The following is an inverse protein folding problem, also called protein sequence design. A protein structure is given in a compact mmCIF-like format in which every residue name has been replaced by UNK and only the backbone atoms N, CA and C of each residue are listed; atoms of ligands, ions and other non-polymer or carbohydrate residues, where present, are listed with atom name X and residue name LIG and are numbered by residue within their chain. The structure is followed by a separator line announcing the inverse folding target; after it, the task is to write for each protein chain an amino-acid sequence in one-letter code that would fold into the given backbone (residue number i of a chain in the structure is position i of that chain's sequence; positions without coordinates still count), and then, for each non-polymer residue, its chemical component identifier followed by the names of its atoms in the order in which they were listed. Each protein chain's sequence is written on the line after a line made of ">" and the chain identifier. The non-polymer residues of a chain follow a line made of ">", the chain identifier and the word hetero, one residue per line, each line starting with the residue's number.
data_IF_740268196405
#
_entry.id   IF_740268196405
#
_cell.length_a   1.000
_cell.length_b   1.000
_cell.length_c   1.000
_cell.angle_alpha   90.00
_cell.angle_beta   90.00
_cell.angle_gamma   90.00
#
_symmetry.space_group_name_H-M   'P 1'
#
loop_
_entity.id
_entity.type
_entity.pdbx_description
1 polymer ?
#
# COMPACT_ATOMS: atom_id res chain seq x y z
N UNK A 1 24.72 -11.81 1.38
CA UNK A 1 25.02 -10.66 1.76
C UNK A 1 26.06 -9.71 0.77
N UNK A 2 25.86 -9.18 -0.30
CA UNK A 2 26.69 -8.35 -0.96
C UNK A 2 26.98 -6.94 -0.15
N UNK A 3 27.57 -6.75 0.22
CA UNK A 3 28.23 -5.11 0.61
C UNK A 3 28.06 -4.00 -0.27
N UNK A 4 26.81 -3.68 -0.63
CA UNK A 4 26.92 -2.06 -1.12
C UNK A 4 26.34 -1.26 -0.09
N UNK A 5 27.90 -0.59 0.32
CA UNK A 5 27.80 0.63 0.97
C UNK A 5 26.54 0.50 2.36
N UNK A 6 27.45 0.86 3.22
CA UNK A 6 26.95 0.91 4.83
C UNK A 6 25.70 0.21 5.14
N UNK A 7 24.39 1.18 5.24
CA UNK A 7 23.32 0.77 5.32
C UNK A 7 22.24 0.37 4.27
N UNK A 8 22.45 0.84 3.05
CA UNK A 8 22.25 -0.12 2.02
C UNK A 8 22.04 -1.73 2.45
N UNK A 9 20.92 -2.56 1.30
CA UNK A 9 20.83 -3.72 1.72
C UNK A 9 19.58 -4.49 0.36
N UNK A 10 20.44 -5.48 0.21
CA UNK A 10 19.15 -6.32 -0.61
C UNK A 10 19.36 -7.85 0.18
N UNK A 11 18.04 -7.90 0.62
CA UNK A 11 17.72 -8.29 1.21
C UNK A 11 16.31 -9.29 1.11
N UNK A 12 16.99 -10.89 1.33
CA UNK A 12 15.36 -11.87 1.46
C UNK A 12 15.37 -11.81 2.93
N UNK A 13 14.01 -11.66 2.65
CA UNK A 13 12.70 -11.12 4.39
C UNK A 13 12.56 -12.20 4.58
N UNK A 14 12.01 -13.28 3.84
CA UNK A 14 11.82 -14.75 4.08
C UNK A 14 10.32 -14.74 3.27
N UNK A 15 9.72 -15.62 3.56
CA UNK A 15 8.25 -16.05 3.35
C UNK A 15 7.17 -15.83 4.33
N UNK A 16 5.91 -16.02 4.26
CA UNK A 16 5.03 -17.15 5.33
C UNK A 16 5.14 -17.65 6.58
N UNK A 17 6.20 -18.68 5.98
CA UNK A 17 6.84 -19.54 6.88
C UNK A 17 5.51 -21.37 6.92
N UNK A 18 4.21 -20.26 6.94
CA UNK A 18 3.24 -21.46 7.60
C UNK A 18 2.23 -21.59 6.53
N UNK A 19 2.75 -21.48 5.11
CA UNK A 19 1.47 -21.99 4.00
C UNK A 19 0.51 -20.92 3.39
N UNK A 20 -0.67 -21.00 3.14
CA UNK A 20 -1.69 -20.70 2.86
C UNK A 20 -2.87 -20.55 3.74
N UNK A 21 -3.61 -19.02 3.90
CA UNK A 21 -4.27 -18.66 4.87
C UNK A 21 -3.67 -17.74 6.16
N UNK A 22 -2.47 -17.02 5.58
CA UNK A 22 -1.90 -16.56 6.71
C UNK A 22 -1.28 -15.09 6.14
N UNK A 23 -1.83 -13.97 7.47
CA UNK A 23 -1.08 -12.69 6.94
C UNK A 23 -0.40 -12.41 7.73
N UNK A 24 0.43 -11.74 7.02
CA UNK A 24 2.13 -11.08 7.58
C UNK A 24 2.18 -9.65 7.57
N UNK A 25 3.09 -9.57 9.11
CA UNK A 25 3.58 -8.02 8.29
C UNK A 25 5.36 -8.04 8.59
N UNK A 26 5.61 -7.11 7.83
CA UNK A 26 6.88 -7.08 7.74
C UNK A 26 7.81 -5.61 8.31
N UNK A 27 8.16 -6.01 9.62
CA UNK A 27 8.96 -4.89 10.20
C UNK A 27 9.60 -4.15 9.47
N UNK A 28 9.36 -2.60 9.49
CA UNK A 28 10.14 -2.17 8.85
C UNK A 28 11.52 -1.70 9.89
N UNK A 29 11.14 -1.09 10.95
CA UNK A 29 12.01 -0.37 11.48
C UNK A 29 11.51 0.26 13.00
N UNK A 30 12.00 0.06 14.18
CA UNK A 30 11.86 0.67 15.90
C UNK A 30 11.40 2.11 15.50
N UNK A 31 10.25 2.53 16.23
CA UNK A 31 9.47 3.54 16.27
C UNK A 31 9.94 4.33 17.97
N UNK A 32 9.71 5.28 17.78
CA UNK A 32 10.74 6.23 18.94
C UNK A 32 11.12 5.97 19.37
N UNK A 33 12.38 5.30 18.81
CA UNK A 33 13.96 4.76 19.46
C UNK A 33 15.07 5.79 19.70
N UNK A 34 15.83 5.94 20.47
CA UNK A 34 16.82 6.75 20.88
C UNK A 34 18.04 7.18 19.81
N UNK A 35 17.33 6.18 19.10
CA UNK A 35 18.64 7.03 17.59
C UNK A 35 17.52 6.69 16.32
N UNK A 36 18.36 7.58 15.07
CA UNK A 36 17.56 7.47 14.01
C UNK A 36 17.64 6.40 13.13
N UNK A 37 15.91 5.54 12.86
CA UNK A 37 15.96 4.55 12.10
C UNK A 37 14.73 4.95 10.72
N UNK A 38 15.21 4.09 10.24
CA UNK A 38 14.51 4.25 8.62
C UNK A 38 14.47 3.02 7.67
N UNK A 39 13.52 3.24 7.20
CA UNK A 39 13.26 2.40 5.71
C UNK A 39 13.31 2.99 4.75
N UNK A 40 14.06 3.00 3.69
CA UNK A 40 13.87 3.58 2.37
C UNK A 40 14.04 2.24 1.06
N UNK A 41 12.73 2.21 0.61
CA UNK A 41 13.44 1.02 -0.54
C UNK A 41 12.49 0.49 -1.12
N UNK A 42 12.19 -0.34 -1.62
CA UNK A 42 11.38 -1.26 -2.24
C UNK A 42 11.33 -2.60 -1.83
N UNK A 43 9.97 -3.33 -1.48
CA UNK A 43 9.49 -4.25 -0.82
C UNK A 43 8.70 -5.21 -1.98
N UNK A 44 9.54 -6.04 -2.82
CA UNK A 44 9.10 -6.91 -3.71
C UNK A 44 8.10 -8.19 -3.39
N UNK A 45 6.91 -8.35 -3.31
CA UNK A 45 6.36 -9.93 -3.21
C UNK A 45 6.31 -10.60 -4.14
N UNK A 46 6.95 -12.07 -4.31
CA UNK A 46 6.89 -12.39 -5.27
C UNK A 46 5.90 -13.83 -4.89
N UNK A 47 4.87 -14.02 -5.95
CA UNK A 47 4.36 -15.06 -5.85
C UNK A 47 3.66 -15.38 -7.62
N UNK A 48 3.94 -16.70 -7.96
CA UNK A 48 4.08 -17.53 -8.73
C UNK A 48 4.27 -18.95 -9.09
N UNK A 49 3.56 -20.02 -10.09
CA UNK A 49 3.77 -21.11 -10.46
C UNK A 49 3.07 -21.09 -11.81
N UNK A 50 3.61 -21.97 -12.48
CA UNK A 50 3.38 -22.29 -13.85
C UNK A 50 1.41 -22.67 -13.54
N UNK A 51 0.77 -22.08 -14.92
CA UNK A 51 -0.45 -22.32 -14.59
C UNK A 51 -1.43 -21.49 -13.26
N UNK A 52 -0.66 -20.72 -12.33
CA UNK A 52 -1.30 -19.81 -11.56
C UNK A 52 -0.82 -18.40 -11.64
N UNK A 53 0.06 -18.05 -12.91
CA UNK A 53 0.36 -16.73 -13.01
C UNK A 53 1.22 -16.14 -11.84
N UNK A 54 2.12 -15.13 -12.20
CA UNK A 54 2.34 -13.90 -11.01
C UNK A 54 1.43 -13.09 -10.83
N UNK A 55 1.74 -12.31 -9.35
CA UNK A 55 1.05 -11.37 -8.88
C UNK A 55 1.86 -10.04 -8.83
N UNK A 56 1.47 -8.89 -9.64
CA UNK A 56 2.15 -7.53 -9.07
C UNK A 56 1.79 -6.76 -7.35
N UNK A 57 2.84 -7.37 -6.48
CA UNK A 57 2.54 -6.85 -5.56
C UNK A 57 4.55 -6.11 -5.01
N UNK A 58 4.01 -4.78 -4.88
CA UNK A 58 4.94 -4.03 -4.55
C UNK A 58 5.05 -2.80 -3.79
N UNK A 59 6.12 -2.85 -2.82
CA UNK A 59 5.31 -1.42 -2.13
C UNK A 59 6.97 -0.86 -2.38
N UNK A 60 6.63 0.73 -2.34
CA UNK A 60 7.81 1.73 -1.86
C UNK A 60 7.60 2.33 -0.98
N UNK A 61 8.30 2.19 -0.07
CA UNK A 61 8.01 2.78 1.35
C UNK A 61 9.26 4.04 1.48
N UNK A 62 9.25 5.18 2.49
CA UNK A 62 9.80 6.06 2.26
C UNK A 62 9.75 6.24 4.11
N UNK A 63 10.42 5.38 5.07
CA UNK A 63 9.87 6.05 6.62
C UNK A 63 11.05 6.29 7.73
N UNK A 64 10.96 6.97 8.58
CA UNK A 64 11.95 7.41 9.53
C UNK A 64 11.41 7.54 10.92
N UNK A 65 11.86 7.49 12.04
CA UNK A 65 11.84 7.57 13.23
C UNK A 65 12.91 8.03 14.24
N UNK A 66 12.55 8.99 14.86
CA UNK A 66 13.11 9.43 16.20
C UNK A 66 12.34 9.66 17.45
N UNK A 67 13.21 9.90 18.33
CA UNK A 67 12.45 9.74 19.77
C UNK A 67 11.54 9.88 20.06
N UNK A 68 10.94 11.22 19.27
CA UNK A 68 9.59 12.14 19.23
C UNK A 68 8.73 11.67 18.14
N UNK A 69 8.72 11.04 17.11
CA UNK A 69 7.64 10.98 16.11
C UNK A 69 8.03 10.08 15.08
N UNK A 70 7.14 9.34 14.37
CA UNK A 70 7.41 8.00 13.02
C UNK A 70 6.63 8.95 11.99
N UNK A 71 7.67 9.00 10.78
CA UNK A 71 6.86 9.22 9.78
C UNK A 71 6.90 8.40 8.67
N UNK A 72 5.78 8.16 7.61
CA UNK A 72 6.08 7.20 6.78
C UNK A 72 4.86 7.68 5.50
N UNK A 73 5.76 7.49 3.79
CA UNK A 73 4.83 7.32 2.68
C UNK A 73 5.05 5.86 2.41
N UNK A 74 4.17 5.35 1.49
CA UNK A 74 3.85 4.41 1.01
C UNK A 74 2.90 4.79 -0.74
N UNK A 75 3.80 3.99 -1.41
CA UNK A 75 3.29 4.03 -2.30
C UNK A 75 3.25 2.57 -3.19
N UNK A 76 2.41 1.67 -3.88
CA UNK A 76 1.94 0.66 -3.70
C UNK A 76 1.86 0.56 -5.51
N UNK A 77 1.72 -0.85 -5.83
CA UNK A 77 1.80 -1.40 -6.88
C UNK A 77 1.07 -2.90 -6.74
N UNK A 78 -0.15 -2.78 -6.88
CA UNK A 78 -0.99 -4.14 -6.50
C UNK A 78 -2.17 -4.54 -7.18
N UNK A 79 -2.42 -5.99 -7.69
CA UNK A 79 -3.42 -6.80 -8.70
C UNK A 79 -4.80 -6.91 -7.80
N UNK A 80 -4.75 -7.45 -6.46
CA UNK A 80 -5.71 -7.88 -5.75
C UNK A 80 -6.00 -7.29 -4.07
N UNK A 81 -5.17 -6.51 -3.72
CA UNK A 81 -5.15 -5.45 -2.53
C UNK A 81 -4.14 -4.94 -2.02
N UNK A 82 -4.38 -4.11 -0.86
CA UNK A 82 -3.02 -2.76 -1.13
C UNK A 82 -2.50 -3.04 0.04
N UNK A 83 -0.81 -2.71 0.09
CA UNK A 83 -0.09 -2.74 1.06
C UNK A 83 -0.30 -1.78 2.40
N UNK A 84 -0.51 -2.26 3.68
CA UNK A 84 -1.01 -1.29 4.83
C UNK A 84 0.00 -0.56 5.89
N UNK A 85 0.38 0.41 5.87
CA UNK A 85 1.29 0.83 6.93
C UNK A 85 0.86 0.51 8.42
N UNK A 86 1.49 -0.18 9.24
CA UNK A 86 0.65 -0.45 10.24
C UNK A 86 1.95 0.05 11.96
N UNK A 87 1.35 0.30 12.68
CA UNK A 87 2.54 0.03 13.98
C UNK A 87 2.26 -1.29 14.58
N UNK A 88 3.44 -1.97 15.34
CA UNK A 88 2.75 -2.96 16.22
C UNK A 88 3.93 -3.02 17.11
N UNK A 89 3.54 -3.88 18.43
CA UNK A 89 4.41 -4.06 19.23
C UNK A 89 5.25 -5.71 18.86
N UNK A 90 6.65 -5.50 19.13
CA UNK A 90 7.37 -7.13 18.74
C UNK A 90 7.92 -7.13 19.50
N UNK A 91 8.31 -8.32 20.50
CA UNK A 91 9.01 -8.38 21.54
C UNK A 91 9.81 -6.97 22.42
N UNK A 92 8.34 -6.67 22.94
CA UNK A 92 8.37 -5.52 24.20
C UNK A 92 9.15 -4.23 23.32
N UNK A 93 9.01 -4.12 21.64
CA UNK A 93 9.37 -2.86 21.08
C UNK A 93 8.08 -2.48 20.15
N UNK A 94 8.05 -0.98 19.59
CA UNK A 94 6.89 -0.84 19.03
C UNK A 94 7.93 -0.42 17.52
N UNK A 95 7.43 -0.96 16.91
CA UNK A 95 7.50 -0.96 15.17
C UNK A 95 6.69 -0.11 14.35
N UNK A 96 7.15 0.28 13.35
CA UNK A 96 6.74 0.56 12.46
C UNK A 96 6.69 -0.38 11.25
N UNK A 97 5.54 -1.28 10.58
CA UNK A 97 5.24 -2.31 10.23
C UNK A 97 4.32 -2.26 8.93
N UNK A 98 4.28 -3.13 7.55
CA UNK A 98 4.10 -3.26 6.56
C UNK A 98 2.90 -4.63 6.81
N UNK A 99 1.60 -4.64 6.84
CA UNK A 99 0.96 -5.44 6.01
C UNK A 99 0.91 -5.87 4.95
N UNK A 100 1.51 -7.32 4.18
CA UNK A 100 1.26 -7.48 3.14
C UNK A 100 0.12 -8.08 2.82
N UNK A 101 -0.58 -7.51 1.40
CA UNK A 101 -1.56 -7.97 0.81
C UNK A 101 -2.08 -9.38 0.83
N UNK A 102 -3.45 -9.37 1.67
CA UNK A 102 -3.87 -10.92 1.74
C UNK A 102 -4.51 -11.46 0.53
N UNK A 103 -3.83 -13.01 0.49
CA UNK A 103 -5.23 -13.32 -0.04
C UNK A 103 -4.94 -14.92 0.40
N UNK A 104 -6.10 -15.45 -0.20
CA UNK A 104 -5.93 -17.25 1.08
C UNK A 104 -4.88 -18.02 0.46
N UNK A 105 -4.16 -17.62 -0.46
CA UNK A 105 -2.94 -18.30 -0.99
C UNK A 105 -1.65 -17.34 -0.81
N UNK A 106 -0.89 -17.99 -0.24
CA UNK A 106 0.60 -16.95 0.11
C UNK A 106 1.65 -16.65 -0.89
N UNK A 107 2.46 -15.86 -0.39
CA UNK A 107 3.74 -15.05 -1.30
C UNK A 107 4.69 -16.36 -1.33
N UNK A 108 4.84 -17.39 -2.04
CA UNK A 108 5.60 -18.62 -2.00
C UNK A 108 7.37 -18.39 -2.22
N UNK A 109 7.43 -17.36 -3.54
CA UNK A 109 8.62 -16.91 -3.75
C UNK A 109 9.40 -16.04 -2.06
N UNK A 110 8.22 -15.59 -1.57
CA UNK A 110 8.54 -14.49 -0.22
C UNK A 110 9.11 -13.54 -0.35
N UNK A 111 9.81 -12.24 0.09
CA UNK A 111 9.59 -11.16 0.30
C UNK A 111 11.16 -10.79 -0.13
N UNK A 112 11.39 -10.07 -0.92
CA UNK A 112 12.62 -8.97 -1.07
C UNK A 112 12.31 -7.68 -0.56
N UNK A 113 13.58 -7.06 -0.43
CA UNK A 113 13.93 -5.36 -0.07
C UNK A 113 15.18 -5.44 -0.94
N UNK A 114 14.83 -4.00 -1.42
CA UNK A 114 16.15 -2.91 -2.05
C UNK A 114 16.31 -1.91 -1.30
N UNK A 115 16.94 -1.56 -0.62
CA UNK A 115 17.20 -0.16 -0.17
C UNK A 115 18.18 0.18 0.92
N UNK A 116 18.13 1.57 1.54
CA UNK A 116 18.47 2.18 2.74
C UNK A 116 17.43 1.23 4.36
N UNK A 117 18.29 1.04 4.98
CA UNK A 117 17.65 0.33 6.07
C UNK A 117 18.47 0.10 7.46
N UNK A 118 18.02 1.15 8.75
CA UNK A 118 18.61 1.04 9.73
C UNK A 118 17.44 1.03 10.81
N UNK A 119 17.86 0.15 12.26
CA UNK A 119 16.89 -0.03 12.95
C UNK A 119 17.80 -0.12 14.58
N UNK A 120 17.48 0.24 15.57
CA UNK A 120 18.14 0.40 17.14
C UNK A 120 17.20 -1.54 17.44
N UNK A 121 16.31 -1.97 16.76
CA UNK A 121 15.74 -3.24 16.97
C UNK A 121 15.70 -4.03 15.75
N UNK A 122 14.62 -5.02 15.74
CA UNK A 122 14.42 -5.60 14.49
C UNK A 122 14.29 -4.79 13.00
N UNK A 123 14.70 -5.31 12.29
CA UNK A 123 14.52 -4.20 10.70
C UNK A 123 14.13 -5.38 9.56
N UNK A 124 13.24 -5.46 8.86
CA UNK A 124 12.89 -6.42 7.71
C UNK A 124 12.50 -8.29 7.51
N UNK A 125 11.91 -7.95 8.98
CA UNK A 125 11.71 -9.40 9.44
C UNK A 125 9.92 -9.42 8.99
N UNK A 126 10.04 -10.50 8.35
CA UNK A 126 8.80 -11.01 8.18
C UNK A 126 8.13 -12.01 9.44
N UNK A 127 6.82 -11.78 9.80
CA UNK A 127 5.75 -12.04 10.93
C UNK A 127 4.63 -12.35 10.86
N UNK A 128 4.17 -13.44 11.20
CA UNK A 128 3.03 -13.68 10.95
C UNK A 128 1.84 -12.86 11.91
N UNK A 129 0.67 -13.02 12.19
CA UNK A 129 -0.05 -12.34 12.94
C UNK A 129 -1.01 -13.46 13.10
N UNK A 130 -1.68 -13.78 11.96
CA UNK A 130 -3.09 -14.97 11.60
C UNK A 130 -2.65 -16.24 10.52
N UNK A 131 -3.00 -17.02 11.20
CA UNK A 131 -3.23 -18.67 9.90
C UNK A 131 -4.03 -19.15 10.60
N UNK A 132 -5.00 -19.15 9.40
CA UNK A 132 -7.03 -19.72 9.41
C UNK A 132 -7.43 -19.14 10.15
N UNK A 133 -7.11 -17.58 10.23
CA UNK A 133 -8.08 -16.53 10.83
C UNK A 133 -7.87 -16.86 12.30
N UNK A 134 -6.46 -17.84 12.98
CA UNK A 134 -6.76 -17.88 14.55
C UNK A 134 -5.61 -16.74 14.63
N UNK A 135 -5.58 -16.21 15.63
CA UNK A 135 -4.41 -14.90 15.72
C UNK A 135 -2.67 -15.92 16.42
N UNK A 136 -1.53 -15.76 15.70
CA UNK A 136 -0.52 -16.47 15.88
C UNK A 136 0.47 -15.75 16.71
N UNK A 137 1.54 -15.98 17.32
CA UNK A 137 2.79 -14.82 17.70
C UNK A 137 2.81 -14.04 18.69
N UNK A 138 1.23 -15.00 19.75
CA UNK A 138 0.57 -13.86 20.27
C UNK A 138 1.60 -13.51 21.43
N UNK A 139 2.23 -13.76 21.87
CA UNK A 139 4.07 -13.97 22.99
C UNK A 139 4.60 -12.79 22.35
N UNK A 140 4.94 -12.59 21.17
CA UNK A 140 5.56 -11.78 21.05
C UNK A 140 5.40 -10.20 20.17
N UNK A 141 4.25 -10.46 19.42
CA UNK A 141 3.67 -9.71 18.66
C UNK A 141 2.33 -9.26 19.12
N UNK A 142 2.01 -7.94 19.04
CA UNK A 142 0.57 -7.36 19.72
C UNK A 142 0.63 -6.23 19.17
N UNK A 143 -0.88 -4.96 19.82
CA UNK A 143 -1.17 -3.99 19.43
C UNK A 143 -1.08 -3.60 18.13
N UNK A 144 -1.81 -4.51 17.02
CA UNK A 144 -1.26 -4.00 15.55
C UNK A 144 -2.50 -3.41 15.49
N UNK A 145 -2.14 -2.08 15.17
CA UNK A 145 -2.83 -0.82 14.58
C UNK A 145 -2.67 -0.14 13.11
N UNK A 146 -3.71 0.20 12.56
CA UNK A 146 -3.36 1.18 11.14
C UNK A 146 -2.29 2.46 11.42
N UNK A 147 -1.78 2.58 10.76
CA UNK A 147 -1.08 3.88 10.50
C UNK A 147 -0.87 4.95 9.53
N UNK A 148 -1.51 5.59 9.63
CA UNK A 148 -1.86 6.85 8.38
C UNK A 148 -0.58 7.21 7.87
N UNK A 149 -0.40 7.47 6.97
CA UNK A 149 0.63 8.00 5.98
C UNK A 149 0.87 9.30 6.61
N UNK A 150 1.56 9.93 6.41
CA UNK A 150 1.73 11.18 7.16
C UNK A 150 3.24 12.28 6.98
N UNK A 151 3.58 11.65 5.59
CA UNK A 151 4.72 12.32 4.46
C UNK A 151 3.92 12.54 3.04
N UNK A 152 3.76 13.75 2.47
CA UNK A 152 3.64 14.35 1.54
C UNK A 152 4.52 13.35 0.28
N UNK A 153 3.56 12.78 -0.56
CA UNK A 153 4.45 12.18 -2.11
C UNK A 153 4.25 12.69 -3.10
N UNK A 154 5.14 13.72 -4.06
CA UNK A 154 4.75 14.58 -5.04
C UNK A 154 4.82 13.49 -6.39
N UNK A 155 4.31 13.46 -7.00
CA UNK A 155 4.52 13.09 -8.95
C UNK A 155 4.30 14.59 -9.86
N UNK A 156 5.93 14.61 -10.42
CA UNK A 156 5.90 15.39 -11.17
C UNK A 156 5.68 15.16 -12.47
N UNK A 157 4.66 14.99 -13.45
CA UNK A 157 4.11 14.65 -14.36
C UNK A 157 3.76 15.45 -15.46
N UNK A 158 4.76 15.31 -16.73
CA UNK A 158 3.70 16.01 -17.35
C UNK A 158 2.61 15.88 -18.76
N UNK A 159 2.20 14.47 -18.54
CA UNK A 159 0.58 13.68 -18.85
C UNK A 159 0.48 12.79 -18.04
N UNK A 160 -0.56 12.67 -17.07
CA UNK A 160 -1.37 11.45 -16.77
C UNK A 160 -2.13 11.17 -17.22
N UNK A 161 -1.96 9.72 -18.07
CA UNK A 161 -2.40 8.76 -18.71
C UNK A 161 -3.26 7.85 -17.80
N UNK A 162 -4.67 7.92 -17.99
CA UNK A 162 -5.59 6.20 -17.52
C UNK A 162 -6.54 5.44 -18.06
N UNK A 163 -5.81 4.57 -18.69
CA UNK A 163 -6.81 3.44 -19.25
C UNK A 163 -7.96 3.04 -18.83
N UNK A 164 -7.93 2.97 -17.17
CA UNK A 164 -8.98 2.65 -16.47
C UNK A 164 -9.79 3.54 -15.97
N UNK A 165 -10.49 2.87 -14.65
CA UNK A 165 -11.29 4.12 -14.11
C UNK A 165 -10.68 4.44 -12.72
N UNK A 166 -10.77 5.45 -12.45
CA UNK A 166 -10.10 6.55 -11.42
C UNK A 166 -11.06 6.55 -10.22
N UNK A 167 -11.06 5.94 -9.17
CA UNK A 167 -11.55 5.91 -7.48
C UNK A 167 -10.85 6.58 -6.73
N UNK A 168 -11.52 7.79 -6.26
CA UNK A 168 -10.53 8.78 -5.59
C UNK A 168 -12.00 8.00 -4.05
N UNK A 169 -11.24 7.71 -2.98
CA UNK A 169 -12.63 7.64 -1.38
C UNK A 169 -13.31 6.52 -1.98
N UNK A 170 -13.05 5.42 -2.82
CA UNK A 170 -13.80 4.67 -3.33
C UNK A 170 -12.90 3.33 -4.44
N UNK A 171 -13.04 2.16 -3.94
CA UNK A 171 -12.39 0.72 -4.72
C UNK A 171 -13.25 -0.17 -6.05
N UNK A 172 -14.12 0.66 -5.85
CA UNK A 172 -15.28 -0.01 -7.08
C UNK A 172 -15.90 1.58 -7.94
N UNK A 173 -15.07 1.93 -8.47
CA UNK A 173 -15.83 3.26 -9.08
C UNK A 173 -16.58 2.70 -10.78
N UNK A 174 -17.67 3.26 -10.79
CA UNK A 174 -18.61 2.77 -12.12
C UNK A 174 -18.38 3.42 -13.13
N UNK A 175 -18.03 5.21 -12.95
CA UNK A 175 -17.46 5.48 -14.22
C UNK A 175 -15.75 5.55 -13.89
N UNK A 176 -15.46 6.33 -15.38
CA UNK A 176 -14.60 6.54 -15.66
C UNK A 176 -13.37 7.67 -14.75
N UNK A 177 -14.09 8.51 -13.75
CA UNK A 177 -13.40 9.08 -12.43
C UNK A 177 -15.26 8.83 -11.00
N UNK A 178 -14.80 8.03 -10.39
CA UNK A 178 -15.31 7.51 -8.90
C UNK A 178 -14.76 8.57 -7.92
N UNK A 179 -15.80 9.95 -7.11
CA UNK A 179 -15.16 10.17 -6.40
C UNK A 179 -16.26 10.07 -5.12
N UNK A 180 -16.27 9.39 -4.06
CA UNK A 180 -16.83 8.89 -2.79
C UNK A 180 -16.49 10.53 -1.98
N UNK A 181 -16.81 11.45 -2.15
CA UNK A 181 -16.09 12.75 -1.74
C UNK A 181 -17.29 14.23 -2.08
N UNK A 182 -16.76 14.92 -1.09
CA UNK A 182 -17.12 16.58 -2.57
C UNK A 182 -15.83 16.69 -3.25
N UNK A 183 -16.49 17.25 -4.49
CA UNK A 183 -14.95 17.67 -5.64
C UNK A 183 -15.06 19.37 -5.15
N UNK A 184 -14.27 19.60 -4.74
CA UNK A 184 -13.85 21.49 -4.91
C UNK A 184 -13.65 21.86 -6.56
N UNK A 185 -13.84 22.17 -7.14
CA UNK A 185 -13.66 23.25 -8.35
C UNK A 185 -13.98 24.40 -8.52
N UNK A 186 -12.88 25.12 -9.04
CA UNK A 186 -13.36 26.38 -9.57
C UNK A 186 -14.23 26.75 -10.45
N UNK A 187 -13.83 25.96 -11.74
CA UNK A 187 -14.77 25.59 -13.06
C UNK A 187 -14.62 24.34 -13.41
N UNK A 188 -16.11 23.38 -13.86
CA UNK A 188 -16.00 22.26 -14.81
C UNK A 188 -16.58 22.89 -16.05
N UNK A 189 -15.81 22.47 -16.84
CA UNK A 189 -16.30 22.46 -18.62
C UNK A 189 -17.05 21.23 -18.78
N UNK A 190 -18.53 20.80 -19.37
CA UNK A 190 -19.16 20.20 -19.90
C UNK A 190 -19.82 20.27 -21.11
N UNK A 191 -19.17 19.21 -21.98
CA UNK A 191 -19.07 19.37 -23.75
C UNK A 191 -20.42 18.41 -23.96
N UNK A 192 -21.48 18.48 -24.21
CA UNK A 192 -22.39 17.32 -24.99
C UNK A 192 -22.61 17.41 -26.31
N UNK A 193 -21.07 17.50 -26.92
CA UNK A 193 -21.18 17.57 -28.26
C UNK A 193 -21.72 15.82 -28.94
N UNK A 194 -23.37 16.26 -29.48
CA UNK A 194 -23.54 15.41 -30.31
C UNK A 194 -25.06 14.60 -29.85
N UNK A 195 -25.57 15.67 -28.96
CA UNK A 195 -26.94 15.09 -28.49
C UNK A 195 -27.90 15.78 -28.68
N UNK A 196 -29.07 15.74 -29.44
CA UNK A 196 -30.21 17.13 -30.01
C UNK A 196 -31.10 16.72 -28.53
N UNK A 197 -31.17 18.42 -27.89
CA UNK A 197 -32.70 18.48 -27.12
C UNK A 197 -33.42 18.44 -27.75
N UNK A 198 -34.50 17.43 -27.83
CA UNK A 198 -35.71 17.45 -28.10
C UNK A 198 -36.35 17.79 -26.74
N UNK A 199 -36.86 18.74 -26.51
CA UNK A 199 -37.99 19.35 -25.89
C UNK A 199 -39.32 19.28 -26.96
N UNK A 200 -40.09 18.37 -27.04
CA UNK A 200 -41.49 18.28 -27.62
C UNK A 200 -42.41 18.68 -26.38
N UNK A 201 -42.53 19.95 -25.83
CA UNK A 201 -43.89 20.07 -24.98
C UNK A 201 -44.86 19.62 -26.15
N UNK A 202 -45.85 18.90 -25.62
CA UNK A 202 -46.64 19.00 -26.22
C UNK A 202 -48.09 19.42 -26.80
N UNK A 203 -47.52 21.50 -26.39
CA UNK A 203 -48.39 22.18 -26.90
C UNK A 203 -47.71 23.73 -27.81
N UNK A 204 -46.57 22.37 -28.36
CA UNK A 204 -45.85 23.81 -29.55
C UNK A 204 -47.12 24.41 -31.07
N UNK A 205 -47.37 25.06 -30.65
CA UNK A 205 -48.27 25.84 -32.09
C UNK A 205 -47.33 26.65 -32.52
N UNK A 206 -46.86 25.86 -33.76
CA UNK A 206 -46.82 26.43 -34.72
C UNK A 206 -47.21 27.65 -35.23
N UNK A 207 -46.67 29.00 -35.02
CA UNK A 207 -47.47 29.99 -35.29
C UNK A 207 -47.21 30.03 -37.14
N UNK A 208 -48.29 29.94 -37.76
CA UNK A 208 -48.49 30.29 -39.68
C UNK A 208 -48.26 31.88 -39.98
#
# INVERSE_FOLDING_TARGET
>A
MTTIANDYKTIFIGDNGVGDYAKNLILLHECNASAFNYAVGTITALRGKNGAYNRINVAKISSSSSNFSTSAALATEDDFGSWKLKTCTYNGKTYLALEVPYRAAFHNAGYQFTGWVQSTGEAMASVNFSVNNVPVNTSVLSNIQDFEANMTEHHFVNSFAVMGKVGIGTFNPTEKLSVNGKIRAHEIKVEMANWPDYVFEQDYKILK
#
